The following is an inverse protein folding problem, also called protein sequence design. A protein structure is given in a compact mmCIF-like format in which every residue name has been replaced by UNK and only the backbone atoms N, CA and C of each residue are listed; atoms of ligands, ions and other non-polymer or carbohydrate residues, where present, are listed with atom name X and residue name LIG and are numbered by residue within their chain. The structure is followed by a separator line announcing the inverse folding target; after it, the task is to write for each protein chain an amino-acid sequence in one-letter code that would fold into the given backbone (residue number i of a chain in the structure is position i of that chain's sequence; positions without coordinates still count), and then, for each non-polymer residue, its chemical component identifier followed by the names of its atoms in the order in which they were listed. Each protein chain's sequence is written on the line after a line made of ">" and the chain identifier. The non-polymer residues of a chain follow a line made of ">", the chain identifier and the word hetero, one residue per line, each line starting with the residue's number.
data_IF_072862802742
#
_entry.id   IF_072862802742
#
_cell.length_a   1.000
_cell.length_b   1.000
_cell.length_c   1.000
_cell.angle_alpha   90.00
_cell.angle_beta   90.00
_cell.angle_gamma   90.00
#
_symmetry.space_group_name_H-M   'P 1'
#
loop_
_entity.id
_entity.type
_entity.pdbx_description
1 polymer ?
#
# COMPACT_ATOMS: atom_id res chain seq x y z
N UNK A 1 -28.45 54.71 18.65
CA UNK A 1 -27.70 53.80 19.76
C UNK A 1 -27.56 54.17 20.98
N UNK A 2 -28.59 53.71 22.13
CA UNK A 2 -29.15 53.79 23.69
C UNK A 2 -28.00 53.58 24.43
N UNK A 3 -27.13 54.54 25.34
CA UNK A 3 -26.55 53.86 26.32
C UNK A 3 -26.62 53.26 27.19
N UNK A 4 -27.62 52.13 26.90
CA UNK A 4 -28.25 50.56 27.30
C UNK A 4 -27.26 49.25 26.82
N UNK A 5 -27.07 49.66 25.41
CA UNK A 5 -26.59 48.95 24.93
C UNK A 5 -24.70 48.86 25.12
N UNK A 6 -23.80 49.55 25.83
CA UNK A 6 -23.09 49.05 26.42
C UNK A 6 -22.61 48.33 27.41
N UNK A 7 -24.11 47.52 28.39
CA UNK A 7 -23.99 46.68 29.03
C UNK A 7 -24.45 45.08 28.65
N UNK A 8 -24.87 45.28 27.09
CA UNK A 8 -25.26 43.94 27.13
C UNK A 8 -24.15 43.44 26.25
N UNK A 9 -23.50 42.37 27.68
CA UNK A 9 -22.29 41.11 26.91
C UNK A 9 -22.97 40.35 25.62
N UNK A 10 -21.47 40.88 24.86
CA UNK A 10 -21.31 40.41 23.64
C UNK A 10 -21.86 38.82 23.27
N UNK A 11 -23.06 38.24 23.29
CA UNK A 11 -23.39 37.19 22.54
C UNK A 11 -22.00 36.49 22.08
N UNK A 12 -21.71 35.16 22.78
CA UNK A 12 -20.40 34.64 22.06
C UNK A 12 -20.31 34.74 20.81
N UNK A 13 -19.32 34.73 19.96
CA UNK A 13 -19.26 35.20 18.38
C UNK A 13 -19.68 34.18 17.77
N UNK A 14 -20.80 34.07 17.28
CA UNK A 14 -21.54 32.17 16.21
C UNK A 14 -20.06 32.08 15.84
N UNK A 15 -19.77 31.19 15.36
CA UNK A 15 -18.78 30.91 14.54
C UNK A 15 -19.00 30.70 13.12
N UNK A 16 -18.55 31.85 12.50
CA UNK A 16 -19.02 32.17 10.91
C UNK A 16 -18.41 31.08 9.98
N UNK A 17 -19.49 30.16 9.91
CA UNK A 17 -19.74 29.17 8.45
C UNK A 17 -19.35 29.59 7.30
N UNK A 18 -18.32 30.69 7.34
CA UNK A 18 -18.01 31.48 6.05
C UNK A 18 -16.37 30.80 5.71
N UNK A 19 -16.02 30.05 5.04
CA UNK A 19 -14.43 29.92 4.54
C UNK A 19 -13.82 31.08 3.97
N UNK A 20 -13.16 31.85 4.31
CA UNK A 20 -12.71 33.01 3.15
C UNK A 20 -11.94 32.20 2.30
N UNK A 21 -12.22 33.12 1.02
CA UNK A 21 -10.79 32.91 -0.15
C UNK A 21 -9.82 33.52 0.01
N UNK A 22 -8.55 33.53 0.37
CA UNK A 22 -7.56 33.65 0.42
C UNK A 22 -6.16 32.75 0.54
N UNK A 23 -6.04 31.73 -0.43
CA UNK A 23 -5.31 31.08 -0.18
C UNK A 23 -4.36 30.04 -1.15
N UNK A 24 -4.56 30.63 -2.58
CA UNK A 24 -4.99 30.26 -3.38
C UNK A 24 -3.82 29.74 -4.26
N UNK A 25 -2.26 30.07 -3.50
CA UNK A 25 -1.12 29.26 -4.38
C UNK A 25 -0.87 28.19 -4.38
N UNK A 26 -1.30 27.97 -2.52
CA UNK A 26 -0.33 26.67 -1.74
C UNK A 26 -1.96 25.79 -1.77
N UNK A 27 -2.56 26.28 -1.82
CA UNK A 27 -3.79 25.86 -1.87
C UNK A 27 -4.27 24.96 -3.88
N UNK A 28 -3.69 25.56 -4.61
CA UNK A 28 -3.92 25.28 -5.87
C UNK A 28 -2.25 24.34 -6.20
N UNK A 29 -1.01 24.71 -5.61
CA UNK A 29 -0.18 23.69 -5.52
C UNK A 29 -0.69 22.49 -4.56
N UNK A 30 -1.04 21.99 -3.70
CA UNK A 30 -1.99 20.87 -3.16
C UNK A 30 -2.75 20.44 -4.09
N UNK A 31 -3.91 21.06 -4.21
CA UNK A 31 -5.21 21.12 -5.11
C UNK A 31 -4.43 20.30 -7.14
N UNK A 32 -3.03 20.96 -7.04
CA UNK A 32 -2.66 20.77 -8.33
C UNK A 32 -2.25 19.30 -8.43
N UNK A 33 -1.29 19.02 -7.07
CA UNK A 33 -1.00 17.60 -6.41
C UNK A 33 -2.40 16.85 -6.56
N UNK A 34 -3.47 17.12 -5.93
CA UNK A 34 -4.40 16.37 -6.34
C UNK A 34 -5.01 16.12 -7.78
N UNK A 35 -5.75 17.41 -8.58
CA UNK A 35 -5.84 17.41 -9.74
C UNK A 35 -5.57 16.96 -10.69
N UNK A 36 -3.96 17.47 -10.93
CA UNK A 36 -3.08 17.23 -11.66
C UNK A 36 -1.93 15.73 -11.56
N UNK A 37 -2.55 14.93 -10.93
CA UNK A 37 -2.44 13.39 -10.40
C UNK A 37 -1.16 13.36 -11.14
N UNK A 38 -0.09 13.73 -10.38
CA UNK A 38 1.30 13.20 -11.33
C UNK A 38 1.46 11.96 -10.75
N UNK A 39 1.16 10.99 -11.57
CA UNK A 39 1.01 9.96 -11.85
C UNK A 39 2.06 9.11 -10.98
N UNK A 40 1.07 8.41 -9.80
CA UNK A 40 0.90 7.39 -9.10
C UNK A 40 -0.01 6.62 -9.93
N UNK A 41 0.32 6.21 -11.11
CA UNK A 41 -0.02 5.17 -11.73
C UNK A 41 0.31 3.69 -11.33
N UNK A 42 1.15 3.80 -10.31
CA UNK A 42 1.56 2.71 -9.24
C UNK A 42 0.48 2.26 -8.23
N UNK A 43 -0.54 3.03 -8.20
CA UNK A 43 -1.45 2.89 -7.12
C UNK A 43 -2.36 1.65 -7.90
N UNK A 44 -2.75 1.57 -9.71
CA UNK A 44 -3.06 0.53 -10.00
C UNK A 44 -2.09 -1.10 -10.31
N UNK A 45 -0.73 -1.12 -9.73
CA UNK A 45 -0.03 -1.89 -9.47
C UNK A 45 -0.71 -2.72 -8.62
N UNK A 46 -0.76 -4.34 -8.96
CA UNK A 46 -0.84 -5.25 -7.90
C UNK A 46 -0.32 -5.08 -6.86
N UNK A 47 0.83 -4.49 -6.63
CA UNK A 47 1.52 -4.42 -5.40
C UNK A 47 1.37 -3.91 -4.23
N UNK A 48 0.68 -2.56 -5.27
CA UNK A 48 -0.01 -1.03 -4.55
C UNK A 48 -1.67 -1.75 -3.86
N UNK A 49 -2.24 -2.05 -4.15
CA UNK A 49 -3.60 -2.68 -4.54
C UNK A 49 -3.29 -3.89 -3.00
N UNK A 50 -2.58 -4.51 -3.40
CA UNK A 50 -2.13 -5.22 -2.09
C UNK A 50 -2.01 -5.22 -0.95
N UNK A 51 -1.34 -4.32 -0.84
CA UNK A 51 -1.10 -3.15 0.28
C UNK A 51 -2.10 -2.59 0.67
N UNK A 52 -2.84 -2.21 0.27
CA UNK A 52 -3.88 -1.07 0.36
C UNK A 52 -5.17 -2.12 0.89
N UNK A 53 -5.17 -3.64 0.34
CA UNK A 53 -6.13 -5.08 0.67
C UNK A 53 -5.95 -5.01 1.96
N UNK A 54 -4.54 -5.23 2.48
CA UNK A 54 -4.42 -5.49 3.68
C UNK A 54 -4.58 -4.50 4.85
N UNK A 55 -4.37 -3.21 4.44
CA UNK A 55 -5.04 -2.14 5.29
C UNK A 55 -6.06 -1.94 5.49
N UNK A 56 -7.25 -2.44 4.50
CA UNK A 56 -8.77 -2.83 4.75
C UNK A 56 -9.14 -3.95 5.52
N UNK A 57 -8.76 -5.00 5.02
CA UNK A 57 -8.79 -5.85 5.76
C UNK A 57 -8.19 -5.99 7.39
N UNK A 58 -6.78 -5.13 7.41
CA UNK A 58 -6.80 -4.91 8.92
C UNK A 58 -7.63 -4.13 10.15
N UNK A 59 -8.66 -3.13 9.61
CA UNK A 59 -9.37 -2.04 9.88
C UNK A 59 -10.81 -2.96 9.95
N UNK A 60 -11.26 -3.76 8.71
CA UNK A 60 -12.37 -4.70 8.86
C UNK A 60 -12.79 -5.32 10.07
N UNK A 61 -11.78 -5.85 10.38
CA UNK A 61 -11.26 -6.70 11.06
C UNK A 61 -11.33 -6.41 12.42
N UNK A 62 -10.98 -5.11 12.73
CA UNK A 62 -10.81 -4.21 14.16
C UNK A 62 -11.58 -4.82 14.92
N UNK A 63 -11.60 -4.58 16.75
CA UNK A 63 -12.58 -4.50 17.40
C UNK A 63 -12.75 -3.05 17.84
N UNK A 64 -13.94 -2.52 17.60
CA UNK A 64 -14.32 -1.13 17.74
C UNK A 64 -15.16 -0.98 19.03
N UNK A 65 -14.54 -0.45 19.65
CA UNK A 65 -15.64 -0.23 21.42
C UNK A 65 -16.20 1.45 21.73
N UNK A 66 -17.33 1.92 22.03
CA UNK A 66 -17.70 3.20 22.25
C UNK A 66 -18.56 4.03 21.29
N UNK A 67 -18.48 3.27 20.38
CA UNK A 67 -19.46 4.04 19.21
C UNK A 67 -19.74 2.36 17.68
N UNK A 68 -20.95 2.80 17.11
CA UNK A 68 -21.42 2.02 16.32
C UNK A 68 -21.43 2.76 15.22
N UNK A 69 -20.84 4.32 14.95
CA UNK A 69 -20.44 5.28 13.70
C UNK A 69 -19.57 4.51 13.10
N UNK A 70 -18.59 3.89 13.36
CA UNK A 70 -17.05 3.00 13.44
C UNK A 70 -17.88 1.91 12.40
N UNK A 71 -18.77 1.49 11.47
CA UNK A 71 -19.02 0.49 11.22
C UNK A 71 -17.75 -0.29 10.48
N UNK A 72 -18.17 -1.40 10.01
CA UNK A 72 -16.74 -2.55 8.91
C UNK A 72 -16.83 -1.77 7.68
N UNK A 73 -17.80 -1.21 7.16
CA UNK A 73 -17.57 -0.35 6.02
C UNK A 73 -17.16 0.62 5.99
N UNK A 74 -17.76 1.74 6.56
CA UNK A 74 -16.69 2.92 7.36
C UNK A 74 -15.14 2.62 7.53
N UNK A 75 -14.59 1.90 8.21
CA UNK A 75 -13.70 1.58 8.68
C UNK A 75 -12.93 0.58 7.34
N UNK A 76 -13.55 0.36 6.24
CA UNK A 76 -12.69 -0.36 4.89
C UNK A 76 -12.59 0.93 3.94
N UNK A 77 -13.00 1.72 3.85
CA UNK A 77 -13.57 3.30 3.09
C UNK A 77 -12.71 3.95 3.62
N UNK A 78 -12.11 4.21 5.32
CA UNK A 78 -11.37 4.96 5.68
C UNK A 78 -10.11 4.57 5.92
N UNK A 79 -9.62 3.25 5.86
CA UNK A 79 -8.73 2.46 5.41
C UNK A 79 -7.75 2.71 3.83
N UNK A 80 -8.74 2.82 2.98
CA UNK A 80 -8.70 2.83 1.37
C UNK A 80 -8.02 3.81 1.62
N UNK A 81 -9.05 5.08 2.00
CA UNK A 81 -8.53 6.38 2.04
C UNK A 81 -7.66 6.87 2.33
N UNK A 82 -7.10 5.98 3.55
CA UNK A 82 -5.53 6.61 4.38
C UNK A 82 -4.54 6.16 3.20
N UNK A 83 -4.81 5.37 3.10
CA UNK A 83 -3.17 3.98 1.79
C UNK A 83 -3.48 4.84 0.48
N UNK A 84 -4.37 5.23 0.32
CA UNK A 84 -4.54 6.05 -1.30
C UNK A 84 -4.42 7.54 -1.36
N UNK A 85 -4.74 8.13 -0.31
CA UNK A 85 -4.55 9.58 -0.24
C UNK A 85 -3.42 10.44 1.03
N UNK A 86 -3.66 9.58 2.30
CA UNK A 86 -3.02 10.17 3.11
C UNK A 86 -4.12 10.64 3.96
N UNK A 87 -5.08 10.85 4.23
CA UNK A 87 -6.62 11.68 4.31
C UNK A 87 -7.51 11.11 4.09
N UNK A 88 -8.75 10.75 5.06
CA UNK A 88 -9.96 10.62 5.12
C UNK A 88 -10.59 11.57 5.66
N UNK A 89 -12.05 11.85 5.33
CA UNK A 89 -12.94 12.84 5.80
C UNK A 89 -14.05 12.16 5.59
N UNK A 90 -15.14 12.12 7.10
CA UNK A 90 -16.43 11.46 7.32
C UNK A 90 -17.44 12.85 7.71
N UNK A 91 -18.46 13.30 6.92
CA UNK A 91 -19.45 14.02 7.64
C UNK A 91 -19.95 13.10 9.02
N UNK A 92 -20.29 13.80 9.62
CA UNK A 92 -20.78 12.98 10.49
C UNK A 92 -22.41 13.24 10.92
N UNK A 93 -23.10 12.93 10.92
CA UNK A 93 -24.80 12.65 10.86
C UNK A 93 -25.27 11.32 11.37
N UNK A 94 -26.16 10.89 10.99
CA UNK A 94 -26.85 9.64 11.72
C UNK A 94 -25.96 8.65 11.47
N UNK A 95 -25.18 8.37 10.23
CA UNK A 95 -23.47 7.61 10.18
C UNK A 95 -22.21 8.36 9.67
N UNK A 96 -21.63 8.36 9.38
CA UNK A 96 -20.26 8.55 8.87
C UNK A 96 -20.65 8.15 7.03
N UNK A 97 -20.64 9.48 6.64
CA UNK A 97 -20.70 10.07 5.46
C UNK A 97 -19.39 10.38 4.34
N UNK A 98 -19.21 9.26 3.66
CA UNK A 98 -17.76 9.57 3.20
C UNK A 98 -17.68 10.58 2.21
N UNK A 99 -16.45 11.73 2.64
CA UNK A 99 -16.65 13.30 1.56
C UNK A 99 -15.74 12.70 -0.01
N UNK A 100 -15.98 13.18 -1.00
CA UNK A 100 -15.34 12.48 -1.89
C UNK A 100 -14.06 13.77 -2.14
N UNK A 101 -14.48 15.37 -2.15
CA UNK A 101 -13.84 16.25 -1.81
C UNK A 101 -13.90 17.41 -1.01
N UNK A 102 -12.91 17.86 0.00
CA UNK A 102 -13.02 19.01 0.99
C UNK A 102 -12.15 20.28 0.73
N UNK A 103 -12.78 21.54 0.93
CA UNK A 103 -12.00 22.44 1.40
C UNK A 103 -12.15 22.91 3.53
N UNK A 104 -10.99 23.17 2.90
CA UNK A 104 -11.15 23.86 5.02
C UNK A 104 -10.74 24.83 5.08
N UNK A 105 -10.74 25.54 6.05
CA UNK A 105 -10.03 27.03 6.77
C UNK A 105 -9.67 26.28 8.02
N UNK A 106 -8.44 26.89 8.14
CA UNK A 106 -7.49 26.57 9.57
C UNK A 106 -7.53 28.02 9.93
N UNK A 107 -6.99 27.72 11.13
CA UNK A 107 -6.40 28.50 12.85
C UNK A 107 -5.20 27.97 13.13
N UNK A 108 -4.55 28.11 14.04
CA UNK A 108 -2.92 27.62 14.36
C UNK A 108 -2.97 26.62 13.22
N UNK A 109 -2.93 25.99 12.46
CA UNK A 109 -2.57 25.07 11.61
C UNK A 109 -3.97 23.39 12.02
N UNK A 110 -4.67 23.84 12.79
CA UNK A 110 -5.98 22.96 12.97
C UNK A 110 -6.79 23.66 12.39
N UNK A 111 -7.69 22.61 11.56
CA UNK A 111 -8.98 23.30 10.95
C UNK A 111 -10.31 23.36 11.84
N UNK A 112 -11.00 24.38 11.53
CA UNK A 112 -11.93 25.13 11.74
C UNK A 112 -13.15 25.20 11.30
N UNK A 113 -13.33 24.81 9.96
CA UNK A 113 -14.52 24.93 8.99
C UNK A 113 -13.85 23.59 8.06
N UNK A 114 -14.92 23.13 7.36
CA UNK A 114 -14.94 22.44 5.68
C UNK A 114 -16.25 22.75 5.46
N UNK A 115 -15.59 23.10 3.42
CA UNK A 115 -16.69 22.62 3.11
C UNK A 115 -16.30 21.76 2.26
N UNK A 116 -17.26 20.47 2.50
CA UNK A 116 -17.24 19.00 2.23
C UNK A 116 -18.51 18.66 0.72
N UNK A 117 -18.14 17.96 -0.04
CA UNK A 117 -18.78 17.14 -1.19
C UNK A 117 -18.97 15.70 -0.93
N UNK A 118 -20.40 15.61 -1.05
CA UNK A 118 -20.67 14.62 -0.75
C UNK A 118 -20.68 13.79 -2.21
N UNK A 119 -20.53 13.11 -2.48
CA UNK A 119 -20.83 11.98 -3.46
C UNK A 119 -22.12 11.30 -3.57
N UNK A 120 -23.41 11.59 -4.90
CA UNK A 120 -24.65 11.11 -4.80
C UNK A 120 -24.95 10.10 -6.43
N UNK A 121 -25.23 9.56 -6.50
CA UNK A 121 -25.89 9.02 -8.17
C UNK A 121 -26.99 10.00 -7.94
N UNK A 122 -26.80 10.67 -9.68
CA UNK A 122 -27.90 11.43 -9.26
C UNK A 122 -27.50 13.07 -9.43
N UNK A 123 -26.06 13.46 -9.01
CA UNK A 123 -25.86 14.88 -8.26
C UNK A 123 -25.15 14.94 -7.59
N UNK A 124 -23.83 14.99 -7.22
CA UNK A 124 -23.23 15.06 -5.28
C UNK A 124 -23.86 16.68 -5.08
N UNK A 125 -23.85 17.08 -3.35
CA UNK A 125 -24.00 18.16 -2.85
C UNK A 125 -22.95 18.45 -2.41
N UNK A 126 -22.60 19.38 -2.28
CA UNK A 126 -21.79 20.52 -0.90
C UNK A 126 -22.24 21.29 0.04
N UNK A 127 -21.81 20.99 1.07
CA UNK A 127 -22.29 21.61 2.59
C UNK A 127 -21.04 21.74 3.42
N UNK A 128 -21.62 23.17 3.49
CA UNK A 128 -20.61 23.89 4.62
C UNK A 128 -20.87 23.19 6.26
N UNK A 129 -19.69 22.73 6.70
CA UNK A 129 -19.96 21.70 8.41
C UNK A 129 -18.58 22.46 8.72
N UNK A 130 -19.15 22.33 10.49
CA UNK A 130 -17.97 23.07 11.74
C UNK A 130 -16.51 21.60 11.69
N UNK A 131 -15.86 22.03 12.17
CA UNK A 131 -14.74 20.86 12.43
C UNK A 131 -15.39 19.79 13.91
N UNK A 132 -16.31 20.02 14.34
CA UNK A 132 -16.69 19.12 14.98
C UNK A 132 -17.91 17.98 14.71
N UNK A 133 -18.02 18.40 13.34
CA UNK A 133 -19.06 17.74 12.71
C UNK A 133 -18.43 16.77 11.46
N UNK A 134 -16.84 16.91 11.31
CA UNK A 134 -16.59 16.49 10.35
C UNK A 134 -15.57 15.10 10.91
N UNK A 135 -15.57 14.15 11.32
CA UNK A 135 -14.32 13.63 11.23
C UNK A 135 -13.25 13.59 9.97
N UNK A 136 -12.02 14.25 10.39
CA UNK A 136 -10.72 14.24 9.06
C UNK A 136 -9.07 13.54 10.22
N UNK A 137 -9.34 12.16 9.29
CA UNK A 137 -7.86 11.73 9.80
C UNK A 137 -6.70 11.74 8.95
N UNK A 138 -5.54 11.89 9.41
CA UNK A 138 -4.34 12.70 8.44
C UNK A 138 -3.05 11.35 8.87
N UNK A 139 -2.48 11.48 7.85
CA UNK A 139 -1.55 10.22 8.50
C UNK A 139 -0.18 11.11 7.47
N UNK A 140 0.75 10.79 8.17
CA UNK A 140 2.08 11.25 7.15
C UNK A 140 2.23 13.06 6.91
N UNK A 141 1.65 13.71 7.66
CA UNK A 141 1.57 15.21 7.54
C UNK A 141 2.61 16.32 7.79
N UNK A 142 2.74 17.03 7.01
CA UNK A 142 4.30 17.76 7.37
C UNK A 142 4.26 19.08 8.12
N UNK A 143 5.37 19.62 8.88
CA UNK A 143 4.94 20.58 9.40
C UNK A 143 4.82 21.82 8.69
N UNK A 144 4.91 21.50 7.22
CA UNK A 144 4.16 22.69 6.45
C UNK A 144 2.74 23.28 6.24
N UNK A 145 2.39 21.86 6.02
CA UNK A 145 0.99 21.92 6.24
C UNK A 145 0.14 20.46 7.10
N UNK A 146 0.59 21.11 8.48
CA UNK A 146 -0.39 19.71 9.49
C UNK A 146 -1.74 19.73 9.00
N UNK A 147 -2.44 20.62 8.34
CA UNK A 147 -3.91 19.87 8.08
C UNK A 147 -3.75 19.49 6.97
N UNK A 148 -2.72 18.89 6.20
CA UNK A 148 -2.86 17.99 5.00
C UNK A 148 -2.36 16.63 5.09
N UNK A 149 -2.87 15.79 4.94
CA UNK A 149 -2.18 13.74 5.21
C UNK A 149 -1.46 13.75 3.72
N UNK A 150 -0.27 12.84 3.40
CA UNK A 150 0.12 12.33 2.74
C UNK A 150 0.38 10.86 2.33
N UNK A 151 0.02 10.38 1.25
CA UNK A 151 0.06 8.91 0.99
C UNK A 151 1.38 8.08 1.17
N UNK A 152 1.25 7.05 1.58
CA UNK A 152 2.37 6.02 1.56
C UNK A 152 3.31 6.59 -0.06
N UNK A 153 2.58 5.80 -0.51
CA UNK A 153 3.15 5.98 -2.41
C UNK A 153 3.95 7.27 -2.31
N UNK A 154 2.97 8.26 -2.26
CA UNK A 154 3.87 9.76 -2.37
C UNK A 154 5.33 9.84 -1.87
N UNK A 155 5.04 9.49 -0.05
CA UNK A 155 6.54 9.09 -0.01
C UNK A 155 7.63 8.40 -0.18
N UNK A 156 7.08 7.06 -1.29
CA UNK A 156 8.29 6.54 -1.96
C UNK A 156 7.77 6.96 -3.73
N UNK A 157 7.48 7.89 -4.12
CA UNK A 157 7.54 8.39 -5.20
C UNK A 157 8.42 7.90 -6.89
N UNK A 158 9.79 8.01 -6.11
CA UNK A 158 11.03 7.35 -7.17
C UNK A 158 10.80 6.01 -7.15
N UNK A 159 10.75 5.01 -5.97
CA UNK A 159 10.21 4.23 -6.41
C UNK A 159 8.89 3.55 -7.14
N UNK A 160 8.15 4.38 -6.93
CA UNK A 160 6.59 4.28 -7.67
C UNK A 160 6.71 4.71 -9.31
N UNK A 161 7.36 5.43 -9.23
CA UNK A 161 8.02 5.91 -10.74
C UNK A 161 8.63 4.54 -11.26
N UNK A 162 10.04 4.16 -10.78
CA UNK A 162 10.44 3.08 -11.51
C UNK A 162 9.66 1.92 -11.51
N UNK A 163 8.95 1.36 -10.68
CA UNK A 163 7.87 0.48 -10.47
C UNK A 163 7.45 0.65 -11.88
N UNK A 164 6.23 1.75 -12.08
CA UNK A 164 5.30 1.48 -13.27
C UNK A 164 6.37 1.99 -14.89
N UNK A 165 7.92 2.58 -14.81
CA UNK A 165 8.60 2.24 -15.92
C UNK A 165 8.82 0.80 -15.94
N UNK A 166 9.21 0.16 -15.23
CA UNK A 166 9.64 -1.34 -15.55
C UNK A 166 8.61 -1.93 -15.80
N UNK A 167 7.62 -2.12 -15.38
CA UNK A 167 6.40 -2.85 -15.81
C UNK A 167 5.99 -2.50 -16.92
N UNK A 168 5.70 -0.67 -17.33
CA UNK A 168 5.59 -0.42 -18.68
C UNK A 168 6.67 -0.97 -20.14
N UNK A 169 7.70 -1.31 -19.92
CA UNK A 169 9.03 -1.31 -20.16
C UNK A 169 8.75 -3.22 -20.52
N UNK A 170 8.49 -3.57 -19.51
CA UNK A 170 8.47 -4.92 -20.03
C UNK A 170 7.10 -5.39 -20.78
N UNK A 171 6.23 -4.82 -19.95
CA UNK A 171 4.86 -5.12 -21.37
C UNK A 171 4.94 -4.54 -22.98
N UNK A 172 5.84 -3.42 -23.06
CA UNK A 172 5.99 -2.79 -24.17
C UNK A 172 6.94 -4.26 -25.15
N UNK A 173 8.14 -4.44 -24.65
CA UNK A 173 8.85 -5.45 -24.73
C UNK A 173 8.07 -6.75 -25.29
N UNK A 174 7.69 -7.49 -24.07
CA UNK A 174 6.59 -9.01 -24.34
C UNK A 174 5.31 -8.21 -25.74
N UNK A 175 4.75 -7.48 -25.97
CA UNK A 175 4.12 -6.99 -27.28
C UNK A 175 4.49 -6.79 -28.57
N UNK A 176 5.75 -6.03 -28.20
CA UNK A 176 6.24 -5.50 -29.49
C UNK A 176 7.61 -6.29 -30.30
N UNK A 177 8.37 -6.63 -29.10
CA UNK A 177 9.44 -7.55 -29.39
C UNK A 177 9.46 -8.74 -30.41
N UNK A 178 10.36 -9.11 -31.43
CA UNK A 178 10.13 -9.98 -32.09
C UNK A 178 10.93 -11.63 -31.26
N UNK A 179 10.50 -12.18 -30.30
CA UNK A 179 10.66 -12.76 -29.16
C UNK A 179 10.60 -14.14 -29.75
N UNK A 180 11.70 -15.00 -29.46
CA UNK A 180 12.06 -16.67 -30.30
C UNK A 180 12.10 -16.14 -31.64
N UNK A 181 12.11 -14.86 -32.30
CA UNK A 181 12.91 -14.94 -33.62
C UNK A 181 14.03 -15.49 -34.04
N UNK A 182 14.71 -15.64 -35.38
CA UNK A 182 15.98 -15.98 -35.26
C UNK A 182 16.23 -15.49 -37.00
N UNK A 183 17.88 -14.56 -37.14
CA UNK A 183 17.98 -14.58 -38.30
C UNK A 183 18.66 -16.01 -38.46
N UNK A 184 18.01 -16.75 -39.93
CA UNK A 184 18.81 -18.21 -39.93
C UNK A 184 19.50 -17.68 -41.85
N UNK A 185 20.79 -17.24 -41.32
CA UNK A 185 21.78 -17.47 -42.46
C UNK A 185 21.68 -18.33 -43.57
N UNK A 186 21.35 -18.32 -44.83
CA UNK A 186 21.25 -18.83 -46.19
C UNK A 186 22.48 -19.36 -46.79
N UNK A 187 22.61 -20.33 -47.04
CA UNK A 187 23.76 -20.59 -48.54
C UNK A 187 23.62 -20.23 -49.71
N UNK A 188 24.52 -19.33 -50.22
CA UNK A 188 24.41 -18.30 -51.65
C UNK A 188 23.92 -19.70 -52.37
N UNK A 189 22.08 -19.68 -52.91
CA UNK A 189 21.92 -20.50 -53.56
C UNK A 189 20.55 -20.01 -54.79
N UNK A 190 20.55 -20.55 -55.84
CA UNK A 190 18.94 -20.33 -56.69
C UNK A 190 17.71 -19.78 -55.45
N UNK A 191 17.44 -18.87 -56.39
CA UNK A 191 15.68 -18.26 -56.11
C UNK A 191 14.73 -19.18 -55.77
N UNK A 192 14.93 -20.57 -56.51
CA UNK A 192 14.15 -21.51 -56.25
C UNK A 192 14.53 -22.06 -54.95
N UNK A 193 15.29 -22.87 -54.74
CA UNK A 193 16.36 -23.86 -53.52
C UNK A 193 15.51 -22.62 -52.41
N UNK A 194 16.44 -21.19 -52.63
CA UNK A 194 15.71 -20.32 -51.16
C UNK A 194 14.10 -20.57 -50.93
N UNK A 195 13.48 -20.70 -51.86
CA UNK A 195 11.64 -20.46 -51.49
C UNK A 195 11.62 -21.90 -51.23
N UNK A 196 12.20 -22.77 -51.90
CA UNK A 196 12.13 -23.90 -50.82
C UNK A 196 12.47 -24.47 -49.73
N UNK A 197 13.76 -23.89 -49.51
CA UNK A 197 14.49 -23.77 -47.68
C UNK A 197 13.26 -23.17 -46.80
N UNK A 198 12.78 -21.57 -47.59
CA UNK A 198 12.02 -21.06 -46.41
C UNK A 198 11.03 -21.93 -46.45
N UNK A 199 10.07 -21.92 -47.35
CA UNK A 199 8.78 -23.47 -47.03
C UNK A 199 9.40 -24.16 -45.94
N UNK A 200 10.37 -24.74 -45.73
CA UNK A 200 10.97 -26.10 -44.92
C UNK A 200 10.87 -25.84 -43.47
N UNK A 201 10.97 -24.27 -43.51
CA UNK A 201 11.27 -23.46 -41.83
C UNK A 201 10.36 -23.25 -41.43
N UNK A 202 8.74 -23.07 -42.49
CA UNK A 202 7.53 -22.89 -41.86
C UNK A 202 6.63 -23.74 -41.20
N UNK A 203 6.85 -24.15 -40.16
CA UNK A 203 6.33 -24.85 -38.86
C UNK A 203 7.27 -26.10 -38.34
N UNK A 204 8.37 -26.18 -39.02
CA UNK A 204 9.54 -26.88 -38.41
C UNK A 204 9.79 -26.81 -36.59
N UNK A 205 9.34 -26.47 -35.80
CA UNK A 205 9.54 -25.97 -34.37
C UNK A 205 10.23 -27.42 -33.96
N UNK A 206 11.52 -27.67 -33.81
CA UNK A 206 12.15 -28.34 -32.83
C UNK A 206 12.84 -29.57 -33.52
N UNK A 207 12.86 -29.65 -34.85
CA UNK A 207 13.74 -30.33 -35.47
C UNK A 207 14.90 -30.05 -35.98
N UNK A 208 15.76 -30.68 -35.92
CA UNK A 208 17.54 -31.05 -35.98
C UNK A 208 17.37 -31.03 -37.29
N UNK A 209 17.40 -29.40 -37.87
CA UNK A 209 17.97 -29.67 -39.09
C UNK A 209 19.80 -30.08 -39.82
N UNK A 210 20.20 -31.08 -40.37
CA UNK A 210 21.08 -31.28 -40.76
C UNK A 210 21.20 -30.47 -42.16
N UNK A 211 22.30 -29.76 -41.79
CA UNK A 211 22.57 -28.39 -43.15
C UNK A 211 24.18 -29.47 -44.02
N UNK A 212 23.91 -30.64 -44.99
CA UNK A 212 24.66 -30.92 -45.43
C UNK A 212 25.36 -30.51 -46.60
N UNK A 213 26.45 -30.06 -46.64
CA UNK A 213 27.41 -29.57 -47.64
C UNK A 213 28.74 -28.68 -47.25
N UNK A 214 29.61 -29.04 -46.32
CA UNK A 214 30.75 -28.31 -45.77
C UNK A 214 31.82 -28.42 -46.24
N UNK A 215 31.59 -30.27 -46.28
CA UNK A 215 33.26 -30.65 -46.45
C UNK A 215 33.88 -30.57 -47.48
N UNK A 216 32.95 -30.87 -48.91
CA UNK A 216 33.46 -30.79 -50.10
C UNK A 216 33.80 -28.96 -50.71
N UNK A 217 33.10 -27.92 -50.08
CA UNK A 217 33.41 -26.74 -49.98
C UNK A 217 35.02 -25.98 -49.44
N UNK A 218 34.98 -26.83 -47.91
CA UNK A 218 36.20 -27.00 -47.19
C UNK A 218 37.63 -27.69 -47.87
N UNK A 219 37.21 -28.61 -48.23
CA UNK A 219 38.07 -29.06 -49.07
C UNK A 219 38.98 -28.50 -50.37
N UNK A 220 38.19 -27.90 -51.01
CA UNK A 220 38.41 -26.44 -51.72
C UNK A 220 39.04 -24.98 -51.67
N UNK A 221 39.34 -25.27 -50.32
CA UNK A 221 40.09 -23.69 -49.63
C UNK A 221 38.92 -22.60 -49.78
N UNK A 222 37.42 -23.05 -50.03
CA UNK A 222 35.96 -21.89 -49.02
C UNK A 222 35.80 -22.05 -47.62
N UNK A 223 35.91 -21.28 -47.07
CA UNK A 223 34.82 -21.37 -45.93
C UNK A 223 33.25 -20.84 -45.75
N UNK A 224 32.68 -21.11 -46.52
CA UNK A 224 31.51 -20.50 -46.92
C UNK A 224 30.47 -20.42 -45.49
N UNK A 225 30.69 -21.08 -43.91
CA UNK A 225 30.51 -20.92 -43.22
C UNK A 225 31.37 -19.89 -42.04
N UNK A 226 32.07 -19.41 -41.99
CA UNK A 226 32.75 -18.58 -40.96
C UNK A 226 32.39 -17.45 -40.73
N UNK A 227 31.47 -16.88 -41.53
CA UNK A 227 30.63 -15.65 -40.88
C UNK A 227 29.13 -15.97 -40.90
N UNK A 228 29.05 -17.36 -41.29
CA UNK A 228 27.30 -17.29 -41.24
C UNK A 228 26.71 -17.65 -39.57
N UNK A 229 26.72 -16.67 -38.90
CA UNK A 229 26.03 -17.13 -37.72
C UNK A 229 24.66 -16.83 -37.04
N UNK A 230 23.37 -17.89 -36.62
CA UNK A 230 22.04 -17.75 -36.37
C UNK A 230 22.71 -16.47 -35.38
N UNK A 231 21.56 -15.67 -35.96
CA UNK A 231 21.53 -14.32 -34.92
C UNK A 231 19.76 -14.48 -33.99
N UNK A 232 20.23 -14.20 -32.85
CA UNK A 232 18.53 -14.24 -32.14
C UNK A 232 18.06 -13.11 -32.13
N UNK A 233 17.28 -12.82 -32.56
CA UNK A 233 16.50 -11.12 -32.15
C UNK A 233 15.80 -11.10 -31.03
N UNK A 234 15.53 -11.38 -30.02
CA UNK A 234 15.27 -11.55 -28.86
C UNK A 234 15.90 -10.72 -27.76
N UNK A 235 15.53 -9.77 -27.36
CA UNK A 235 16.22 -8.62 -26.69
C UNK A 235 17.21 -9.65 -25.25
N UNK A 236 18.07 -8.99 -25.27
CA UNK A 236 18.76 -9.70 -23.70
C UNK A 236 18.39 -8.98 -22.35
N UNK A 237 17.60 -9.19 -22.19
CA UNK A 237 16.64 -9.10 -20.98
C UNK A 237 17.71 -9.07 -19.29
N UNK A 238 18.58 -10.09 -19.46
CA UNK A 238 19.13 -10.78 -18.12
C UNK A 238 20.36 -9.51 -18.10
N UNK A 239 20.69 -9.32 -19.02
CA UNK A 239 21.69 -8.32 -18.57
C UNK A 239 21.32 -6.45 -18.17
N UNK A 240 19.73 -6.20 -18.13
CA UNK A 240 19.15 -4.85 -17.65
C UNK A 240 18.43 -5.68 -16.64
N UNK A 241 18.77 -6.43 -15.61
CA UNK A 241 18.70 -6.66 -14.05
C UNK A 241 17.27 -6.42 -13.85
N UNK A 242 16.06 -6.59 -14.90
CA UNK A 242 14.87 -6.19 -14.84
C UNK A 242 13.63 -6.79 -13.59
N UNK A 243 14.11 -7.92 -13.41
CA UNK A 243 13.47 -8.81 -12.00
C UNK A 243 14.22 -7.96 -10.69
N UNK A 244 15.37 -8.04 -10.87
CA UNK A 244 15.99 -7.88 -9.53
C UNK A 244 15.43 -6.15 -9.36
N UNK A 245 15.31 -5.45 -10.49
CA UNK A 245 14.95 -4.07 -10.09
C UNK A 245 13.42 -3.38 -10.03
N UNK A 246 12.25 -4.54 -10.35
CA UNK A 246 11.39 -4.81 -10.15
C UNK A 246 10.68 -5.56 -8.58
N UNK A 247 11.67 -6.42 -8.22
CA UNK A 247 11.66 -6.82 -7.13
C UNK A 247 11.83 -6.24 -5.49
N UNK A 248 12.77 -5.06 -5.99
CA UNK A 248 13.88 -3.88 -5.57
C UNK A 248 12.50 -2.43 -5.10
N UNK A 249 11.80 -2.44 -6.50
CA UNK A 249 11.07 -1.26 -6.63
C UNK A 249 9.34 -2.06 -5.39
N UNK A 250 9.26 -2.82 -5.73
CA UNK A 250 7.91 -3.82 -5.15
C UNK A 250 8.55 -3.98 -3.63
N UNK A 251 9.58 -4.25 -2.97
CA UNK A 251 9.64 -4.33 -1.56
C UNK A 251 10.21 -3.08 -1.13
N UNK A 252 10.62 -1.76 -1.69
CA UNK A 252 10.52 -0.46 -1.46
C UNK A 252 9.47 -0.34 -1.21
N UNK A 253 8.25 -0.25 -2.25
CA UNK A 253 7.05 0.15 -1.49
C UNK A 253 6.50 -0.63 -0.83
N UNK A 254 6.37 -1.66 -0.73
CA UNK A 254 5.93 -2.28 0.57
C UNK A 254 6.35 -1.66 1.89
N UNK A 255 7.44 -2.40 1.92
CA UNK A 255 8.35 -1.10 3.32
C UNK A 255 7.14 0.55 3.38
N UNK A 256 7.20 0.94 2.48
CA UNK A 256 6.43 2.45 2.56
C UNK A 256 5.06 1.88 3.31
N UNK A 257 4.43 0.67 3.01
CA UNK A 257 2.98 0.70 3.71
C UNK A 257 3.28 -0.11 4.82
N UNK A 258 4.38 -0.24 5.28
CA UNK A 258 4.95 -0.91 6.80
C UNK A 258 4.49 -2.31 6.72
N UNK A 259 5.06 -3.13 5.27
CA UNK A 259 4.64 -4.56 5.23
C UNK A 259 6.26 -4.98 4.62
N UNK A 260 6.45 -5.95 5.04
CA UNK A 260 7.92 -6.57 4.79
C UNK A 260 7.80 -7.11 3.98
N UNK A 261 8.95 -7.04 3.07
CA UNK A 261 9.57 -7.77 1.38
C UNK A 261 8.82 -9.66 2.10
N UNK A 262 9.33 -9.82 3.02
CA UNK A 262 9.16 -11.21 3.34
C UNK A 262 7.68 -11.54 3.08
N UNK A 263 7.20 -11.27 3.28
CA UNK A 263 5.33 -11.66 3.48
C UNK A 263 5.14 -11.82 1.60
N UNK A 264 6.18 -11.43 0.74
CA UNK A 264 5.65 -11.78 -0.67
C UNK A 264 7.02 -12.23 -1.10
N UNK A 265 7.48 -13.21 -0.70
CA UNK A 265 8.61 -13.95 -0.96
C UNK A 265 8.19 -15.13 -0.85
N UNK A 266 8.38 -15.82 -1.95
CA UNK A 266 7.36 -17.19 -2.30
C UNK A 266 8.01 -18.50 -1.57
N UNK A 267 9.06 -18.10 -0.35
CA UNK A 267 10.06 -19.23 0.14
C UNK A 267 9.71 -19.10 1.53
N UNK A 268 9.00 -17.79 2.15
CA UNK A 268 8.46 -17.47 3.28
C UNK A 268 7.72 -18.73 3.77
N UNK A 269 8.00 -18.69 4.86
CA UNK A 269 7.50 -20.23 5.80
C UNK A 269 6.19 -19.08 6.84
N UNK A 270 5.10 -20.16 7.14
CA UNK A 270 3.76 -19.86 7.89
C UNK A 270 4.49 -18.85 9.02
N UNK A 271 5.17 -19.34 9.81
CA UNK A 271 5.79 -19.01 11.01
C UNK A 271 6.41 -17.32 10.97
N UNK A 272 6.99 -16.70 9.99
CA UNK A 272 7.30 -15.66 9.39
C UNK A 272 6.47 -14.72 8.89
N UNK A 273 5.53 -15.12 8.15
CA UNK A 273 4.31 -14.53 7.71
C UNK A 273 3.52 -14.01 8.77
N UNK A 274 3.37 -15.14 10.09
CA UNK A 274 2.55 -14.52 11.36
C UNK A 274 3.42 -13.00 11.99
N UNK A 275 4.57 -13.42 11.76
CA UNK A 275 5.22 -12.32 12.28
C UNK A 275 5.08 -10.76 11.50
N UNK A 276 5.56 -11.05 9.98
CA UNK A 276 4.94 -10.26 9.47
C UNK A 276 3.73 -9.09 9.67
N UNK A 277 2.74 -10.19 9.73
CA UNK A 277 1.21 -9.89 9.91
C UNK A 277 1.34 -9.01 11.73
N UNK A 278 2.10 -9.33 12.67
CA UNK A 278 2.27 -8.46 13.94
C UNK A 278 2.86 -7.44 13.74
N UNK A 279 3.82 -7.67 12.76
CA UNK A 279 4.54 -6.12 12.86
C UNK A 279 3.87 -5.18 11.68
N UNK A 280 3.35 -5.70 11.13
CA UNK A 280 2.29 -4.83 10.15
C UNK A 280 1.42 -4.03 11.34
N UNK A 281 0.63 -4.89 11.72
CA UNK A 281 -0.26 -4.55 12.94
C UNK A 281 0.16 -3.52 14.15
N UNK A 282 1.32 -4.23 14.44
CA UNK A 282 2.09 -3.06 15.64
C UNK A 282 2.69 -1.77 15.46
N UNK A 283 2.96 -1.82 14.15
CA UNK A 283 3.54 -0.66 13.74
C UNK A 283 3.21 0.63 12.88
N UNK A 284 2.17 -0.23 12.17
CA UNK A 284 1.87 0.50 11.48
C UNK A 284 -0.01 0.39 11.27
N UNK A 285 -0.55 -0.46 11.69
CA UNK A 285 -2.39 -0.46 11.79
C UNK A 285 -2.68 -0.04 13.38
N UNK A 286 -2.24 -0.49 14.31
CA UNK A 286 -2.07 -0.05 15.55
C UNK A 286 -2.34 1.28 15.71
N UNK A 287 -1.26 2.04 15.39
CA UNK A 287 -1.38 3.45 15.33
C UNK A 287 -2.30 4.35 14.42
N UNK A 288 -2.35 3.91 13.53
CA UNK A 288 -3.36 4.18 12.75
C UNK A 288 -4.63 4.35 13.21
N UNK A 289 -5.59 3.26 14.22
CA UNK A 289 -6.11 3.14 14.79
C UNK A 289 -6.40 3.80 16.04
N UNK A 290 -5.59 4.10 16.05
CA UNK A 290 -5.08 5.03 17.86
C UNK A 290 -5.38 6.63 16.99
N UNK A 291 -4.45 7.31 16.11
CA UNK A 291 -5.11 8.58 15.57
C UNK A 291 -6.81 8.67 15.08
N UNK A 292 -7.30 7.19 14.47
CA UNK A 292 -9.33 7.58 14.05
C UNK A 292 -9.47 7.34 15.68
N UNK A 293 -9.16 6.55 16.71
CA UNK A 293 -9.77 6.77 18.10
C UNK A 293 -9.77 7.89 18.72
N UNK A 294 -8.34 8.62 18.62
CA UNK A 294 -8.24 9.92 19.54
C UNK A 294 -9.44 11.03 19.11
N UNK A 295 -9.17 11.40 17.56
CA UNK A 295 -10.40 12.03 16.57
C UNK A 295 -11.83 12.26 16.79
N UNK A 296 -11.77 10.48 16.87
CA UNK A 296 -13.16 9.78 17.01
C UNK A 296 -13.69 10.18 17.89
N UNK A 297 -13.09 10.02 19.49
CA UNK A 297 -13.32 10.98 21.14
C UNK A 297 -13.62 12.10 21.37
N UNK A 298 -12.69 12.28 20.88
CA UNK A 298 -12.64 14.07 20.71
C UNK A 298 -13.77 14.47 19.79
N UNK A 299 -14.76 13.97 18.45
CA UNK A 299 -15.92 14.80 18.35
C UNK A 299 -17.05 14.45 18.39
N UNK A 300 -16.92 12.46 18.87
CA UNK A 300 -18.21 12.23 19.55
C UNK A 300 -18.65 12.55 20.82
N UNK A 301 -17.47 12.33 21.68
CA UNK A 301 -17.78 12.95 22.83
C UNK A 301 -17.90 11.74 23.74
N UNK A 302 -17.62 10.01 23.08
CA UNK A 302 -17.33 9.04 24.19
C UNK A 302 -15.77 8.50 23.82
N UNK A 303 -15.63 7.95 24.36
CA UNK A 303 -14.59 7.28 24.70
C UNK A 303 -14.43 6.27 23.69
N UNK A 304 -13.60 6.25 22.60
CA UNK A 304 -13.26 5.46 21.48
C UNK A 304 -12.34 4.85 21.58
N UNK A 305 -12.35 3.19 21.62
CA UNK A 305 -11.09 2.77 21.31
C UNK A 305 -11.03 1.36 20.16
N UNK A 306 -9.77 1.07 19.68
CA UNK A 306 -9.96 0.55 18.15
C UNK A 306 -8.75 -0.52 18.54
N UNK A 307 -9.02 -1.47 18.51
CA UNK A 307 -8.16 -2.36 18.87
C UNK A 307 -7.74 -3.89 17.39
N UNK A 308 -6.79 -3.83 16.26
CA UNK A 308 -6.43 -4.25 15.42
C UNK A 308 -5.86 -5.84 15.66
N UNK A 309 -5.12 -6.13 16.76
CA UNK A 309 -4.34 -7.38 17.13
C UNK A 309 -5.20 -8.45 17.50
N UNK A 310 -6.50 -8.02 18.47
CA UNK A 310 -7.09 -8.98 19.05
C UNK A 310 -7.92 -10.71 17.43
N UNK A 311 -8.22 -9.53 16.04
CA UNK A 311 -9.02 -10.62 15.18
C UNK A 311 -7.40 -11.09 14.12
N UNK A 312 -6.48 -10.47 14.45
CA UNK A 312 -5.48 -11.18 13.96
C UNK A 312 -4.42 -12.20 14.69
N UNK A 313 -4.87 -12.01 15.75
CA UNK A 313 -3.72 -13.03 17.04
C UNK A 313 -4.77 -14.29 16.69
N UNK A 314 -6.57 -14.52 16.32
CA UNK A 314 -7.44 -15.60 16.40
C UNK A 314 -6.43 -17.07 15.68
N UNK A 315 -5.47 -16.40 14.79
CA UNK A 315 -4.88 -17.64 14.20
C UNK A 315 -3.48 -18.43 14.67
N UNK A 316 -3.21 -17.97 16.26
CA UNK A 316 -1.93 -18.41 16.84
C UNK A 316 -2.61 -19.66 17.98
N UNK A 317 -3.64 -20.02 17.81
CA UNK A 317 -4.00 -20.55 18.79
C UNK A 317 -2.85 -22.11 18.93
N UNK A 318 -2.31 -22.62 18.04
CA UNK A 318 -0.71 -23.31 18.26
C UNK A 318 0.58 -22.71 19.04
N UNK A 319 0.69 -21.43 18.74
CA UNK A 319 1.79 -20.87 19.56
C UNK A 319 1.43 -21.06 21.16
N UNK A 320 -0.27 -20.25 20.91
CA UNK A 320 -0.92 -20.05 22.57
C UNK A 320 -0.63 -21.22 23.43
N UNK A 321 -1.19 -22.56 22.57
CA UNK A 321 -1.03 -23.96 22.83
C UNK A 321 0.21 -24.59 23.26
N UNK A 322 1.35 -24.08 22.80
CA UNK A 322 3.05 -24.29 22.90
C UNK A 322 3.67 -23.51 24.28
N UNK A 323 3.40 -22.57 24.51
CA UNK A 323 3.16 -21.18 25.51
C UNK A 323 2.75 -21.70 26.57
N UNK A 324 1.68 -22.10 26.64
CA UNK A 324 0.57 -22.84 27.89
C UNK A 324 1.13 -23.96 28.43
N UNK A 325 1.69 -25.13 27.19
CA UNK A 325 2.24 -26.26 27.65
C UNK A 325 3.79 -26.15 28.21
N UNK A 326 4.31 -25.35 27.88
CA UNK A 326 5.53 -25.15 28.14
C UNK A 326 5.71 -24.25 29.70
N UNK A 327 5.15 -23.28 29.60
CA UNK A 327 3.51 -22.61 31.67
C UNK A 327 3.96 -23.60 32.33
N UNK A 328 2.81 -24.69 32.23
CA UNK A 328 2.42 -25.94 32.47
C UNK A 328 4.20 -27.13 33.06
N UNK A 329 4.51 -26.72 32.51
CA UNK A 329 5.92 -27.67 32.47
C UNK A 329 7.19 -27.06 33.64
N UNK A 330 6.66 -25.62 33.34
CA UNK A 330 7.84 -24.74 34.19
C UNK A 330 7.14 -24.90 35.19
N UNK A 331 6.07 -24.74 35.44
CA UNK A 331 5.17 -24.90 36.89
C UNK A 331 5.52 -26.44 37.31
N UNK A 332 5.30 -27.16 36.75
CA UNK A 332 5.75 -28.80 37.43
C UNK A 332 7.01 -28.77 37.64
N UNK A 333 7.97 -28.38 36.66
CA UNK A 333 9.70 -28.50 36.95
C UNK A 333 9.91 -27.32 38.55
N UNK A 334 8.99 -26.13 38.96
CA UNK A 334 9.17 -25.37 39.61
C UNK A 334 8.89 -26.30 40.63
N UNK A 335 7.70 -26.81 41.18
CA UNK A 335 7.08 -28.10 42.25
C UNK A 335 7.65 -28.63 42.83
N UNK A 336 8.59 -29.49 41.57
CA UNK A 336 9.54 -30.60 42.04
C UNK A 336 10.99 -30.51 42.61
N UNK A 337 11.28 -28.82 42.52
CA UNK A 337 11.79 -28.18 42.97
C UNK A 337 12.27 -27.57 43.98
N UNK A 338 10.64 -27.45 44.80
CA UNK A 338 10.23 -27.10 45.93
C UNK A 338 10.16 -25.18 46.34
N UNK A 339 10.11 -24.97 45.07
CA UNK A 339 10.11 -23.38 45.06
C UNK A 339 8.75 -23.21 45.33
N UNK A 340 8.54 -22.03 46.62
CA UNK A 340 7.38 -21.68 47.07
C UNK A 340 6.47 -20.47 46.31
N UNK A 341 5.31 -21.04 46.32
CA UNK A 341 4.67 -20.23 45.45
C UNK A 341 4.42 -18.54 45.24
N UNK A 342 5.13 -18.39 46.10
CA UNK A 342 5.15 -16.26 45.95
C UNK A 342 6.35 -16.42 45.14
N UNK A 343 7.40 -17.23 45.27
CA UNK A 343 8.65 -16.95 44.50
C UNK A 343 8.04 -17.42 42.73
N UNK A 344 7.53 -17.89 42.41
CA UNK A 344 6.71 -18.28 41.27
C UNK A 344 6.08 -17.20 40.86
N UNK A 345 4.93 -16.68 41.41
CA UNK A 345 4.10 -15.20 41.18
C UNK A 345 5.21 -14.58 41.20
N UNK A 346 6.04 -13.79 41.79
CA UNK A 346 6.69 -13.42 41.78
C UNK A 346 7.59 -13.03 40.47
N UNK A 347 8.10 -14.12 40.38
CA UNK A 347 8.56 -14.54 38.34
C UNK A 347 7.79 -14.25 37.25
N UNK A 348 6.61 -14.49 37.74
CA UNK A 348 5.27 -14.68 36.67
C UNK A 348 4.92 -13.20 36.78
N UNK A 349 4.93 -12.28 37.93
CA UNK A 349 4.33 -10.55 38.10
C UNK A 349 6.06 -9.63 37.63
N UNK A 350 6.73 -10.40 37.29
CA UNK A 350 8.32 -9.81 36.82
C UNK A 350 8.05 -10.00 35.18
N UNK A 351 7.25 -11.28 34.56
CA UNK A 351 7.02 -11.20 33.38
C UNK A 351 5.86 -10.30 33.09
N UNK A 352 5.12 -9.97 33.91
CA UNK A 352 3.60 -9.26 33.50
C UNK A 352 4.08 -7.83 32.97
N UNK A 353 3.38 -7.91 31.73
CA UNK A 353 3.10 -6.94 30.59
C UNK A 353 2.45 -5.86 30.71
N UNK A 354 1.32 -6.06 31.58
CA UNK A 354 0.63 -5.24 32.26
C UNK A 354 1.40 -3.63 32.16
N UNK A 355 2.21 -3.68 32.78
CA UNK A 355 3.07 -2.35 32.87
C UNK A 355 3.29 -1.58 31.24
N UNK A 356 3.42 -2.58 30.03
CA UNK A 356 4.14 -2.14 29.18
C UNK A 356 2.72 -2.11 28.22
N UNK A 357 1.79 -1.59 28.66
CA UNK A 357 0.54 -0.57 28.10
C UNK A 357 -0.50 0.07 28.64
N UNK A 358 1.09 0.98 29.11
CA UNK A 358 0.88 2.43 29.55
C UNK A 358 0.03 3.39 28.10
#
# INVERSE_FOLDING_TARGET
>A
MGFMDLFRRKAEPNENRAAAQGYTADLIAARHEWLSGRSDVAELTATVQSCVSLWESGFTLADVKGTDLLDRRALAMLARALALRGEAVFLIRDRLVACTDWDMRTRNGEPTAYRVSVGEIGGGRSETALAAEVLHVRIGASMVTPWAGTAPLHRASLSAGLLQEVETALREVWRNAPIGSQIIPLPDSSAEDMAGLRASFRGARGQALIVEGVAQAVAAGMHPGLEKRVENLTPDLQRAMTAETLEAARGAICAAYGILPAWLNPATTGPAIRECQRQLATWTLQPLAELVAEEATVKLGTRVSIDVHRALQSFDAGGSARALAGIMQALATAKEAGLPHSTVAAAFKALDWSEAKG
#
